data_IF_090790629152
#
_entry.id   IF_090790629152
#
_cell.length_a   1.000
_cell.length_b   1.000
_cell.length_c   1.000
_cell.angle_alpha   90.00
_cell.angle_beta   90.00
_cell.angle_gamma   90.00
#
_symmetry.space_group_name_H-M   'P 1'
#
loop_
_entity.id
_entity.type
_entity.pdbx_description
1 polymer ?
#
# COMPACT_ATOMS: atom_id res chain seq x y z
N UNK A 1 -12.62 1.45 -8.99
CA UNK A 1 -12.54 2.39 -7.77
C UNK A 1 -13.58 1.53 -6.94
N UNK A 2 -14.91 1.58 -7.21
CA UNK A 2 -15.87 0.60 -6.29
C UNK A 2 -15.41 -0.45 -5.74
N UNK A 3 -14.80 -1.46 -6.04
CA UNK A 3 -14.62 -2.81 -5.83
C UNK A 3 -13.42 -2.69 -4.62
N UNK A 4 -12.78 -1.62 -4.88
CA UNK A 4 -11.91 -1.04 -3.81
C UNK A 4 -11.85 -1.06 -2.44
N UNK A 5 -13.03 0.46 -3.09
CA UNK A 5 -13.68 0.55 -1.79
C UNK A 5 -14.59 -0.22 -0.54
N UNK A 6 -15.32 -1.29 -1.56
CA UNK A 6 -15.81 -2.53 -0.86
C UNK A 6 -15.00 -3.15 0.01
N UNK A 7 -13.61 -3.43 -1.04
CA UNK A 7 -12.69 -4.15 0.12
C UNK A 7 -12.52 -3.74 1.21
N UNK A 8 -12.29 -2.28 0.99
CA UNK A 8 -11.95 -1.84 2.62
C UNK A 8 -12.76 -1.65 3.67
N UNK A 9 -13.99 -1.25 2.85
CA UNK A 9 -15.47 -1.12 4.08
C UNK A 9 -15.31 -3.08 5.09
N UNK A 10 -14.88 -3.67 3.77
CA UNK A 10 -15.27 -5.16 4.22
C UNK A 10 -13.55 -6.13 5.50
N UNK A 11 -13.22 -5.34 5.43
CA UNK A 11 -11.77 -5.46 6.36
C UNK A 11 -12.11 -4.45 7.46
N UNK A 12 -12.74 -3.61 7.78
CA UNK A 12 -13.07 -2.72 8.74
C UNK A 12 -12.17 -1.19 8.21
N UNK A 13 -11.63 -0.92 7.41
CA UNK A 13 -11.45 0.10 7.37
C UNK A 13 -11.99 1.43 6.75
N UNK A 14 -11.25 2.82 6.87
CA UNK A 14 -12.06 3.71 6.43
C UNK A 14 -11.21 4.50 5.05
N UNK A 15 -12.35 4.70 3.87
CA UNK A 15 -11.92 5.01 3.02
C UNK A 15 -11.40 6.63 3.21
N UNK A 16 -10.50 7.66 3.18
CA UNK A 16 -10.39 8.58 3.07
C UNK A 16 -10.48 9.71 2.10
N UNK A 17 -9.86 9.34 0.50
CA UNK A 17 -10.31 10.22 -0.53
C UNK A 17 -9.61 9.08 -1.36
N UNK A 18 -10.09 9.77 -2.77
CA UNK A 18 -9.69 9.62 -3.94
C UNK A 18 -8.52 10.48 -4.59
N UNK A 19 -7.39 10.04 -4.88
CA UNK A 19 -6.04 10.73 -5.39
C UNK A 19 -6.28 10.73 -6.82
N UNK A 20 -7.02 11.13 -7.40
CA UNK A 20 -6.82 10.13 -9.86
C UNK A 20 -7.63 8.89 -9.42
N UNK A 21 -6.71 8.33 -9.70
CA UNK A 21 -6.99 6.80 -9.57
C UNK A 21 -7.25 6.01 -8.46
N UNK A 22 -6.40 6.20 -7.63
CA UNK A 22 -5.62 6.33 -5.87
C UNK A 22 -7.15 5.94 -5.43
N UNK A 23 -6.45 4.87 -3.86
CA UNK A 23 -7.87 5.12 -3.26
C UNK A 23 -6.82 4.95 -1.45
N UNK A 24 -7.12 5.79 -1.04
CA UNK A 24 -6.26 6.43 0.12
C UNK A 24 -7.64 5.86 1.71
N UNK A 25 -7.23 4.81 2.22
CA UNK A 25 -7.63 4.24 3.28
C UNK A 25 -6.79 4.22 4.57
N UNK A 26 -7.62 3.95 5.51
CA UNK A 26 -6.96 3.95 7.07
C UNK A 26 -7.57 2.92 7.96
N UNK A 27 -7.29 2.08 9.15
CA UNK A 27 -7.92 1.57 9.97
C UNK A 27 -7.27 2.11 11.19
N UNK A 28 -8.51 1.75 12.37
CA UNK A 28 -8.14 2.28 13.90
C UNK A 28 -8.67 3.14 14.03
N UNK A 29 -9.36 4.01 13.10
CA UNK A 29 -10.74 5.00 13.78
C UNK A 29 -11.36 5.32 12.47
N UNK A 30 -12.78 5.52 13.16
CA UNK A 30 -13.05 6.26 13.90
C UNK A 30 -13.62 5.00 15.29
N UNK A 31 -13.51 4.10 14.66
CA UNK A 31 -13.54 2.94 15.78
C UNK A 31 -12.23 2.09 15.91
N UNK A 32 -11.95 2.02 17.03
CA UNK A 32 -10.65 1.38 17.82
C UNK A 32 -10.32 -0.27 16.58
N UNK A 33 -9.65 -0.55 16.51
CA UNK A 33 -9.44 -2.07 15.84
C UNK A 33 -8.25 -2.85 15.89
N UNK A 34 -7.83 -3.33 17.74
CA UNK A 34 -6.51 -3.90 18.03
C UNK A 34 -6.09 -4.64 16.34
N UNK A 35 -6.27 -5.02 15.97
CA UNK A 35 -6.27 -6.05 14.63
C UNK A 35 -5.76 -5.15 13.40
N UNK A 36 -6.23 -4.04 13.58
CA UNK A 36 -5.80 -2.94 12.47
C UNK A 36 -4.83 -3.08 11.23
N UNK A 37 -3.40 -3.61 12.16
CA UNK A 37 -2.70 -4.12 10.66
C UNK A 37 -2.69 -5.48 10.30
N UNK A 38 -3.59 -6.27 10.75
CA UNK A 38 -3.96 -7.49 10.41
C UNK A 38 -5.08 -7.39 8.95
N UNK A 39 -5.75 -6.47 9.56
CA UNK A 39 -6.96 -6.07 8.58
C UNK A 39 -6.66 -5.13 7.21
N UNK A 40 -5.68 -4.26 7.10
CA UNK A 40 -4.86 -3.90 6.49
C UNK A 40 -4.68 -4.43 4.74
N UNK A 41 -2.98 -5.05 5.77
CA UNK A 41 -3.19 -6.43 4.85
C UNK A 41 -3.57 -7.07 4.19
N UNK A 42 -4.72 -8.08 4.77
CA UNK A 42 -6.13 -8.80 4.19
C UNK A 42 -6.59 -7.89 2.98
N UNK A 43 -6.81 -6.83 3.71
CA UNK A 43 -7.95 -5.63 2.79
C UNK A 43 -6.75 -5.37 1.15
N UNK A 44 -5.75 -5.36 1.11
CA UNK A 44 -4.83 -5.85 0.23
C UNK A 44 -4.51 -6.40 -0.76
N UNK A 45 -4.49 -7.77 0.12
CA UNK A 45 -4.51 -9.07 -0.51
C UNK A 45 -5.40 -9.74 -1.27
N UNK A 46 -6.79 -8.95 -0.84
CA UNK A 46 -8.11 -9.27 -1.19
C UNK A 46 -8.32 -8.04 -2.59
N UNK A 47 -7.71 -6.78 -2.83
CA UNK A 47 -7.67 -6.08 -3.84
C UNK A 47 -6.90 -6.54 -5.01
N UNK A 48 -5.98 -7.24 -4.50
CA UNK A 48 -5.23 -8.09 -5.45
C UNK A 48 -6.05 -9.16 -6.47
N UNK A 49 -6.55 -10.14 -5.23
CA UNK A 49 -7.91 -10.79 -5.88
C UNK A 49 -8.68 -10.21 -6.98
N UNK A 50 -9.19 -8.56 -6.48
CA UNK A 50 -10.02 -8.40 -7.22
C UNK A 50 -9.58 -7.93 -8.60
N UNK A 51 -8.08 -7.01 -8.52
CA UNK A 51 -7.45 -6.81 -9.90
C UNK A 51 -7.39 -7.92 -10.97
N UNK A 52 -7.17 -9.23 -9.89
CA UNK A 52 -6.99 -10.49 -10.97
C UNK A 52 -8.32 -10.51 -12.05
N UNK A 53 -9.49 -10.46 -10.82
CA UNK A 53 -10.29 -10.67 -11.22
C UNK A 53 -10.85 -10.13 -12.57
N UNK A 54 -10.74 -8.90 -12.69
CA UNK A 54 -11.53 -7.86 -13.42
C UNK A 54 -10.29 -8.00 -14.49
N UNK A 55 -9.05 -8.19 -14.86
CA UNK A 55 -8.17 -8.26 -15.44
C UNK A 55 -8.40 -9.80 -15.96
N UNK A 56 -9.14 -10.67 -16.27
CA UNK A 56 -9.45 -11.78 -16.83
C UNK A 56 -10.75 -11.00 -17.74
N UNK A 57 -11.47 -10.18 -17.57
CA UNK A 57 -12.66 -9.67 -17.90
C UNK A 57 -12.13 -8.43 -19.48
N UNK A 58 -10.72 -8.05 -18.65
CA UNK A 58 -10.06 -7.64 -19.94
C UNK A 58 -9.32 -7.99 -20.63
N UNK A 59 -8.69 -9.00 -20.76
CA UNK A 59 -8.40 -10.42 -21.10
C UNK A 59 -9.07 -10.79 -22.53
N UNK A 60 -10.21 -11.25 -22.25
CA UNK A 60 -11.54 -11.79 -22.81
C UNK A 60 -11.48 -10.36 -24.17
N UNK A 61 -11.45 -9.32 -23.29
CA UNK A 61 -12.07 -7.83 -24.44
C UNK A 61 -10.50 -7.53 -25.08
N UNK A 62 -9.42 -8.03 -25.22
CA UNK A 62 -8.28 -7.96 -25.53
C UNK A 62 -7.77 -6.50 -25.19
N UNK A 63 -8.02 -5.45 -24.16
CA UNK A 63 -8.21 -4.34 -23.21
C UNK A 63 -6.97 -4.71 -22.34
N UNK A 64 -5.80 -3.77 -22.38
CA UNK A 64 -4.59 -3.70 -21.20
C UNK A 64 -4.72 -3.99 -19.78
N UNK A 65 -3.93 -4.59 -19.36
CA UNK A 65 -4.41 -5.11 -18.10
C UNK A 65 -3.99 -4.15 -16.79
N UNK A 66 -4.72 -3.91 -15.79
CA UNK A 66 -4.39 -3.20 -14.57
C UNK A 66 -3.13 -3.67 -13.82
N UNK A 67 -2.44 -3.02 -13.01
CA UNK A 67 -1.66 -3.20 -12.50
C UNK A 67 -1.48 -2.04 -10.93
N UNK A 68 -1.87 -2.51 -9.99
CA UNK A 68 -1.80 -1.85 -8.51
C UNK A 68 -0.68 -2.04 -8.02
N UNK A 69 -0.10 -1.14 -7.06
CA UNK A 69 0.68 -1.22 -6.18
C UNK A 69 0.40 -0.65 -4.87
N UNK A 70 0.22 -1.23 -3.84
CA UNK A 70 0.12 -0.88 -2.26
C UNK A 70 0.66 -0.68 -1.41
N UNK A 71 0.72 0.61 -0.88
CA UNK A 71 1.96 0.92 0.24
C UNK A 71 1.15 0.93 1.65
N UNK A 72 1.73 0.22 2.44
CA UNK A 72 0.92 -0.16 4.10
C UNK A 72 1.74 0.26 5.02
N UNK A 73 1.88 1.15 5.97
CA UNK A 73 2.53 1.90 6.66
C UNK A 73 1.81 1.70 8.11
N UNK A 74 2.22 1.56 9.45
CA UNK A 74 2.05 1.57 10.67
C UNK A 74 2.70 2.78 11.59
N UNK A 75 1.73 3.52 12.17
CA UNK A 75 2.31 4.58 13.01
C UNK A 75 1.61 5.49 13.28
N UNK A 76 1.67 6.35 14.24
CA UNK A 76 0.76 7.35 14.69
C UNK A 76 0.54 8.38 13.82
N UNK A 77 -0.65 8.79 14.43
CA UNK A 77 -1.87 9.56 13.23
C UNK A 77 -2.34 10.04 13.96
N UNK A 78 -2.85 11.70 13.39
CA UNK A 78 -3.54 12.55 13.73
C UNK A 78 -4.98 12.06 12.79
N UNK A 79 -6.54 11.80 12.96
CA UNK A 79 -7.83 11.61 12.66
C UNK A 79 -8.71 12.81 13.12
N UNK A 80 -9.34 13.14 12.42
CA UNK A 80 -10.33 13.88 12.53
C UNK A 80 -11.05 15.16 11.59
N UNK A 81 -11.81 15.96 11.83
CA UNK A 81 -11.88 17.08 10.90
C UNK A 81 -11.15 18.06 10.54
N UNK A 82 -10.61 18.18 9.79
CA UNK A 82 -9.21 19.14 9.25
C UNK A 82 -10.01 20.01 8.06
N UNK A 83 -9.26 20.85 7.82
CA UNK A 83 -9.61 22.00 6.96
C UNK A 83 -9.36 23.16 7.67
N UNK A 84 -10.54 24.19 6.56
CA UNK A 84 -10.76 25.16 7.15
C UNK A 84 -12.15 26.06 7.34
N UNK A 85 -12.37 26.97 8.02
CA UNK A 85 -13.64 27.65 8.24
C UNK A 85 -14.93 27.03 7.10
N UNK A 86 -14.38 27.40 6.17
CA UNK A 86 -15.49 26.60 4.66
C UNK A 86 -15.54 25.70 4.53
N UNK A 87 -14.24 24.79 4.27
CA UNK A 87 -14.60 23.29 3.87
C UNK A 87 -13.26 22.57 5.48
N UNK A 88 -14.10 21.56 5.52
CA UNK A 88 -13.56 20.40 6.53
C UNK A 88 -13.88 18.74 5.57
N UNK A 89 -12.82 17.78 6.09
CA UNK A 89 -12.83 16.62 5.61
C UNK A 89 -12.30 15.87 6.82
N UNK A 90 -12.81 14.98 7.31
CA UNK A 90 -12.78 13.96 7.84
C UNK A 90 -11.54 13.35 7.24
N UNK A 91 -10.30 13.25 7.80
CA UNK A 91 -8.72 12.78 7.22
C UNK A 91 -8.11 12.63 8.04
N UNK A 92 -7.03 11.39 7.87
CA UNK A 92 -5.83 11.26 8.44
C UNK A 92 -4.56 12.50 7.87
N UNK A 93 -3.87 12.47 8.86
CA UNK A 93 -2.41 13.09 8.57
C UNK A 93 -1.58 12.37 10.06
N UNK A 94 -0.09 12.26 8.97
CA UNK A 94 1.41 12.21 9.85
C UNK A 94 2.38 11.37 9.30
N UNK A 95 3.10 11.34 9.88
CA UNK A 95 4.39 11.05 8.74
C UNK A 95 4.59 9.45 8.34
N UNK A 96 3.60 8.38 9.49
CA UNK A 96 3.42 7.15 8.87
C UNK A 96 2.40 7.50 7.93
N UNK A 97 1.73 8.22 7.41
CA UNK A 97 0.84 8.20 5.81
C UNK A 97 1.92 9.02 4.75
N UNK A 98 2.09 9.88 4.71
CA UNK A 98 3.29 10.07 3.85
C UNK A 98 4.19 9.26 3.25
N UNK A 99 4.79 7.77 4.27
CA UNK A 99 5.72 6.90 4.42
C UNK A 99 4.92 5.29 3.62
N UNK A 100 3.48 5.22 3.90
CA UNK A 100 2.78 4.76 3.26
C UNK A 100 2.17 5.10 1.50
N UNK A 101 2.22 6.57 1.26
CA UNK A 101 2.35 6.83 -0.05
C UNK A 101 4.34 6.66 -1.01
N UNK A 102 4.56 6.72 -0.23
CA UNK A 102 6.50 6.37 -0.66
C UNK A 102 6.65 4.89 -1.01
N UNK A 103 6.31 4.19 0.35
CA UNK A 103 5.82 2.44 -0.03
C UNK A 103 5.49 2.37 -1.33
N UNK A 104 4.24 2.84 -1.82
CA UNK A 104 3.05 2.43 -3.11
C UNK A 104 4.30 3.03 -4.24
N UNK A 105 4.57 3.96 -4.04
CA UNK A 105 5.60 4.47 -5.13
C UNK A 105 6.74 3.56 -5.57
N UNK A 106 7.22 3.05 -4.25
CA UNK A 106 8.34 1.65 -4.49
C UNK A 106 8.00 0.63 -4.97
N UNK A 107 6.87 -0.01 -4.99
CA UNK A 107 6.49 -0.80 -5.58
C UNK A 107 6.40 -1.27 -6.90
N UNK A 108 7.12 -0.70 -7.87
CA UNK A 108 7.59 -0.84 -9.16
C UNK A 108 8.89 -0.68 -9.65
N UNK A 109 9.74 -0.29 -7.83
CA UNK A 109 11.17 -0.60 -8.16
C UNK A 109 11.31 -1.82 -7.23
N UNK A 110 10.53 -2.23 -6.35
CA UNK A 110 10.82 -3.52 -5.94
C UNK A 110 10.19 -4.89 -6.74
N UNK A 111 9.57 -4.46 -8.08
CA UNK A 111 8.62 -5.22 -8.80
C UNK A 111 7.23 -6.53 -7.87
N UNK A 112 7.28 -5.49 -6.79
CA UNK A 112 6.42 -5.91 -5.82
C UNK A 112 4.83 -5.09 -5.55
N UNK A 113 3.43 -5.90 -5.83
CA UNK A 113 2.23 -5.23 -5.16
C UNK A 113 2.42 -4.81 -4.21
N UNK A 114 2.61 -5.55 -3.34
CA UNK A 114 2.44 -4.66 -2.05
C UNK A 114 3.91 -4.43 -1.19
N UNK A 115 4.44 -3.09 -0.82
CA UNK A 115 5.05 -3.02 0.06
C UNK A 115 4.57 -2.35 1.03
N UNK A 116 5.41 -2.96 2.31
CA UNK A 116 4.53 -2.92 3.91
C UNK A 116 6.10 -2.57 4.72
N UNK A 117 5.70 -1.65 5.48
CA UNK A 117 6.98 -1.36 6.74
C UNK A 117 6.96 -2.03 7.74
N UNK A 118 7.74 -1.84 8.64
CA UNK A 118 8.32 -3.05 9.91
C UNK A 118 7.52 -2.71 11.00
N UNK A 119 6.82 -2.03 11.45
CA UNK A 119 6.17 -1.38 12.49
C UNK A 119 4.35 -2.86 12.19
N UNK A 120 4.22 -2.49 10.34
CA UNK A 120 3.05 -3.43 10.00
C UNK A 120 3.32 -4.42 10.36
N UNK A 121 4.53 -5.26 9.74
CA UNK A 121 5.30 -6.42 10.13
C UNK A 121 5.10 -6.97 11.33
N UNK A 122 5.56 -5.98 12.40
CA UNK A 122 5.27 -6.72 13.51
C UNK A 122 3.82 -6.68 14.51
N UNK A 123 2.97 -5.92 13.94
CA UNK A 123 1.64 -6.10 14.36
C UNK A 123 1.08 -7.36 13.80
N UNK A 124 0.91 -7.28 12.12
CA UNK A 124 0.19 -8.00 11.67
C UNK A 124 0.33 -9.51 11.88
N UNK A 125 0.22 -10.37 12.67
CA UNK A 125 0.90 -11.59 13.20
C UNK A 125 -0.03 -12.83 12.11
N UNK A 126 -0.95 -12.48 12.02
CA UNK A 126 -2.02 -13.33 11.24
C UNK A 126 -1.40 -13.26 9.58
N UNK A 127 -0.22 -12.88 9.36
CA UNK A 127 0.63 -12.96 7.91
C UNK A 127 1.84 -13.22 8.43
N UNK A 128 2.59 -13.68 6.89
CA UNK A 128 4.33 -13.75 6.61
C UNK A 128 4.69 -12.77 6.17
N UNK A 129 5.89 -12.23 6.00
CA UNK A 129 6.61 -11.31 5.09
C UNK A 129 7.96 -11.71 4.98
N UNK A 130 8.15 -11.24 3.45
CA UNK A 130 9.57 -11.48 3.19
C UNK A 130 10.19 -10.09 3.34
N UNK A 131 11.79 -9.98 3.47
CA UNK A 131 12.16 -8.81 3.89
C UNK A 131 12.48 -8.55 2.29
N UNK A 132 12.53 -7.27 1.56
CA UNK A 132 13.02 -6.74 0.65
C UNK A 132 14.12 -5.86 0.30
N UNK A 133 14.34 -5.71 1.73
CA UNK A 133 15.68 -4.79 1.63
C UNK A 133 15.55 -3.67 2.22
N UNK A 134 16.41 -2.57 2.30
CA UNK A 134 16.33 -1.05 2.70
C UNK A 134 16.55 -0.43 1.54
N UNK A 135 15.23 0.21 1.61
CA UNK A 135 14.97 1.90 0.75
C UNK A 135 15.11 3.12 1.33
N UNK A 136 15.58 3.65 0.40
CA UNK A 136 15.80 5.36 0.69
C UNK A 136 14.73 6.02 0.32
N UNK A 137 14.16 6.59 1.56
CA UNK A 137 13.10 7.29 1.47
C UNK A 137 12.54 8.72 1.11
N UNK A 138 12.09 9.41 0.04
CA UNK A 138 12.07 11.09 0.22
C UNK A 138 11.66 11.59 1.72
N UNK A 139 12.50 12.58 2.12
CA UNK A 139 12.50 13.08 3.71
C UNK A 139 12.79 12.48 4.78
N UNK A 140 13.17 11.08 4.56
CA UNK A 140 14.34 10.22 5.51
C UNK A 140 16.04 10.46 5.42
N UNK A 141 16.51 10.94 6.56
CA UNK A 141 18.02 10.53 6.68
C UNK A 141 18.47 8.97 6.49
N UNK A 142 17.78 8.19 7.21
CA UNK A 142 17.76 6.82 6.97
C UNK A 142 17.45 6.14 6.16
N UNK A 143 18.15 5.26 5.37
CA UNK A 143 16.91 3.65 4.98
C UNK A 143 15.70 3.02 6.34
N UNK A 144 14.68 2.92 5.48
CA UNK A 144 14.06 2.10 6.14
C UNK A 144 13.97 0.64 5.52
N UNK A 145 13.67 -0.38 6.24
CA UNK A 145 13.25 -1.78 5.93
C UNK A 145 11.84 -2.20 5.28
N UNK A 146 12.27 -2.82 4.38
CA UNK A 146 10.33 -2.70 3.56
C UNK A 146 10.24 -4.09 3.26
N UNK A 147 9.39 -4.65 3.19
CA UNK A 147 8.84 -6.21 3.68
C UNK A 147 7.63 -5.96 2.23
N UNK A 148 7.39 -7.66 1.96
CA UNK A 148 6.17 -7.79 0.99
C UNK A 148 5.46 -9.18 1.67
N UNK A 149 4.34 -9.29 1.60
CA UNK A 149 3.77 -10.61 2.33
C UNK A 149 4.00 -11.57 1.17
N UNK A 150 4.14 -12.20 2.57
CA UNK A 150 5.00 -14.27 1.98
C UNK A 150 4.23 -14.81 0.65
N UNK A 151 2.88 -14.49 0.72
CA UNK A 151 1.77 -15.17 0.09
C UNK A 151 2.26 -14.92 -1.49
N UNK A 152 2.66 -13.29 -1.86
CA UNK A 152 2.58 -13.16 -3.20
C UNK A 152 3.81 -13.37 -3.70
N UNK A 153 5.16 -13.81 -2.76
CA UNK A 153 6.85 -14.27 -2.87
C UNK A 153 6.36 -15.86 -3.93
N UNK A 154 5.35 -16.79 -3.86
CA UNK A 154 5.48 -17.97 -4.13
C UNK A 154 4.94 -17.84 -5.45
N UNK A 155 4.66 -16.92 -6.37
CA UNK A 155 4.28 -16.54 -7.67
C UNK A 155 5.60 -16.19 -9.12
N UNK A 156 6.31 -16.16 -8.00
CA UNK A 156 7.62 -15.23 -8.60
C UNK A 156 9.07 -16.03 -8.72
N UNK A 157 9.20 -17.16 -8.21
CA UNK A 157 10.49 -18.23 -8.08
C UNK A 157 10.86 -18.77 -9.65
N UNK A 158 11.08 -17.95 -10.23
CA UNK A 158 12.15 -18.29 -11.19
C UNK A 158 13.79 -18.13 -10.34
N UNK A 159 14.66 -19.12 -10.48
CA UNK A 159 15.99 -18.58 -9.87
C UNK A 159 16.98 -17.74 -10.53
N UNK A 160 16.86 -16.57 -10.29
CA UNK A 160 17.55 -15.37 -10.78
C UNK A 160 19.13 -15.33 -9.81
N UNK A 161 20.27 -16.20 -10.35
CA UNK A 161 21.66 -15.95 -10.26
C UNK A 161 22.05 -14.75 -10.08
N UNK A 162 22.72 -15.08 -9.01
CA UNK A 162 23.55 -13.52 -8.29
C UNK A 162 23.43 -12.09 -9.27
N UNK A 163 22.70 -11.14 -9.13
CA UNK A 163 22.81 -9.76 -9.81
C UNK A 163 22.78 -8.88 -8.76
N UNK A 164 24.19 -8.45 -8.86
CA UNK A 164 24.37 -6.56 -8.21
C UNK A 164 23.28 -6.32 -7.94
N UNK A 165 22.56 -5.42 -6.31
CA UNK A 165 21.82 -4.92 -6.16
C UNK A 165 21.74 -3.21 -6.61
N UNK A 166 21.62 -2.51 -7.86
CA UNK A 166 21.65 -1.31 -8.07
C UNK A 166 21.51 -0.43 -6.89
N UNK A 167 22.08 0.19 -7.08
CA UNK A 167 21.65 1.89 -5.85
C UNK A 167 20.15 2.13 -6.24
N UNK A 168 19.81 3.01 -5.06
CA UNK A 168 18.08 3.17 -5.72
C UNK A 168 18.20 4.94 -6.43
N UNK A 169 17.82 5.07 -7.68
CA UNK A 169 18.20 6.41 -8.10
C UNK A 169 17.67 7.24 -7.39
N UNK A 170 17.45 8.87 -7.07
CA UNK A 170 16.94 9.92 -7.20
C UNK A 170 15.62 9.76 -7.38
N UNK A 171 14.66 9.45 -7.01
CA UNK A 171 13.03 9.92 -7.16
C UNK A 171 12.75 10.86 -7.65
N UNK A 172 13.02 11.75 -8.74
CA UNK A 172 12.30 12.56 -9.22
C UNK A 172 10.68 12.78 -9.22
N UNK A 173 9.89 13.60 -9.19
CA UNK A 173 8.50 13.52 -8.83
C UNK A 173 7.75 13.33 -10.11
N UNK A 174 7.33 12.30 -10.95
CA UNK A 174 6.77 11.86 -11.93
C UNK A 174 5.20 11.28 -11.11
N UNK A 175 4.56 11.63 -11.06
CA UNK A 175 2.90 11.12 -10.55
C UNK A 175 2.73 10.32 -12.00
N UNK A 176 2.64 8.92 -11.88
CA UNK A 176 2.15 8.30 -13.08
C UNK A 176 1.26 7.23 -12.13
N UNK A 177 -0.14 6.76 -13.12
CA UNK A 177 -1.38 6.35 -12.36
C UNK A 177 -0.76 4.99 -11.55
N UNK A 178 -1.46 5.08 -10.24
CA UNK A 178 -1.71 3.65 -9.74
C UNK A 178 -2.74 3.77 -8.15
N UNK A 179 -3.00 2.78 -8.04
CA UNK A 179 -3.57 2.77 -6.84
C UNK A 179 -2.96 3.21 -5.49
N UNK A 180 -3.36 4.15 -4.68
CA UNK A 180 -2.38 4.24 -3.33
C UNK A 180 -3.22 3.66 -2.07
N UNK A 181 -2.67 3.26 -1.61
CA UNK A 181 -3.64 3.05 -0.18
C UNK A 181 -2.22 3.08 0.90
N UNK A 182 -2.95 3.99 1.78
CA UNK A 182 -1.88 4.37 3.03
C UNK A 182 -2.46 4.12 4.33
N UNK A 183 -1.54 3.58 5.11
CA UNK A 183 -2.19 3.63 6.55
C UNK A 183 -0.87 4.55 7.05
#
# INVERSE_FOLDING_TARGET
LTGMTEVVHRYGGTVDKYIGDAVMAFWGAPLDDAQHADHAVAAALSMLEEVQRLNRGFEDKGLPLMRVGIGINTGEVRVGDMGSRLRRTYTVIGDAVSLASRFEALTKHYDASIIVGETTVELARGHRFVALGKAQVAGRNEPVMVYSPASLAVHDTMPMSGGHVPAPPHVEDRVNAGARIGM
#
